data_IF_124882161563
#
_entry.id   IF_124882161563
#
_cell.length_a   1.000
_cell.length_b   1.000
_cell.length_c   1.000
_cell.angle_alpha   90.00
_cell.angle_beta   90.00
_cell.angle_gamma   90.00
#
_symmetry.space_group_name_H-M   'P 1'
#
loop_
_entity.id
_entity.type
_entity.pdbx_description
1 polymer ?
#
# COMPACT_ATOMS: atom_id res chain seq x y z
N UNK A 1 -39.13 -31.24 66.40
CA UNK A 1 -39.95 -30.84 67.36
C UNK A 1 -39.96 -29.37 66.97
N UNK A 2 -41.01 -29.35 66.46
CA UNK A 2 -41.30 -28.26 66.56
C UNK A 2 -41.32 -27.08 67.22
N UNK A 3 -41.51 -26.37 66.56
CA UNK A 3 -42.32 -24.09 66.72
C UNK A 3 -41.20 -23.30 66.81
N UNK A 4 -41.63 -21.96 66.95
CA UNK A 4 -42.62 -21.29 66.10
C UNK A 4 -42.03 -19.93 66.11
N UNK A 5 -41.99 -19.07 64.64
CA UNK A 5 -42.69 -17.80 65.10
C UNK A 5 -42.20 -16.48 65.58
N UNK A 6 -42.34 -15.46 65.03
CA UNK A 6 -42.65 -14.30 64.21
C UNK A 6 -42.29 -13.19 65.74
N UNK A 7 -41.65 -12.27 64.78
CA UNK A 7 -42.07 -10.61 65.44
C UNK A 7 -41.31 -9.16 64.47
N UNK A 8 -42.38 -8.85 63.94
CA UNK A 8 -41.94 -7.77 63.23
C UNK A 8 -41.59 -6.37 63.27
N UNK A 9 -41.10 -5.65 62.87
CA UNK A 9 -41.10 -4.15 62.75
C UNK A 9 -40.37 -3.12 62.85
N UNK A 10 -40.15 -2.66 61.52
CA UNK A 10 -39.74 -1.41 61.45
C UNK A 10 -38.41 -0.27 62.15
N UNK A 11 -37.76 -0.04 61.45
CA UNK A 11 -37.16 1.27 61.19
C UNK A 11 -36.83 1.82 60.22
N UNK A 12 -36.84 3.59 59.39
CA UNK A 12 -36.55 3.74 58.26
C UNK A 12 -34.95 4.20 58.62
N UNK A 13 -34.00 3.91 57.63
CA UNK A 13 -33.17 5.22 57.99
C UNK A 13 -32.10 5.02 56.10
N UNK A 14 -32.70 6.33 55.67
CA UNK A 14 -31.35 6.94 55.04
C UNK A 14 -30.78 6.23 53.47
N UNK A 15 -30.79 6.49 52.95
CA UNK A 15 -29.92 6.18 51.47
C UNK A 15 -28.64 6.59 51.48
N UNK A 16 -27.54 6.13 51.48
CA UNK A 16 -26.22 6.68 50.58
C UNK A 16 -26.16 5.53 49.81
N UNK A 17 -26.45 6.90 48.36
CA UNK A 17 -25.83 6.01 47.07
C UNK A 17 -24.10 6.28 47.28
N UNK A 18 -23.63 4.95 47.01
CA UNK A 18 -22.38 5.05 47.33
C UNK A 18 -21.94 4.17 45.55
N UNK A 19 -21.73 5.04 44.49
CA UNK A 19 -21.91 4.97 42.94
C UNK A 19 -20.46 3.86 43.26
N UNK A 20 -21.08 2.31 43.13
CA UNK A 20 -20.03 1.71 42.05
C UNK A 20 -20.03 1.97 40.74
N UNK A 21 -18.80 2.59 40.62
CA UNK A 21 -17.80 2.68 39.20
C UNK A 21 -17.95 1.40 38.93
N UNK A 22 -18.57 0.63 37.86
CA UNK A 22 -18.20 -0.40 37.14
C UNK A 22 -17.28 -0.53 36.51
N UNK A 23 -16.43 -1.18 36.24
CA UNK A 23 -15.25 -1.36 35.85
C UNK A 23 -15.46 -0.92 33.79
N UNK A 24 -14.68 0.07 33.75
CA UNK A 24 -14.67 0.45 32.12
C UNK A 24 -14.60 -1.04 31.23
N UNK A 25 -15.32 -1.22 30.80
CA UNK A 25 -15.65 -1.53 29.33
C UNK A 25 -14.85 -0.46 28.46
N UNK A 26 -13.84 -0.77 27.76
CA UNK A 26 -13.30 -0.17 26.58
C UNK A 26 -14.29 0.17 25.66
N UNK A 27 -15.51 1.23 25.95
CA UNK A 27 -16.09 1.43 24.80
C UNK A 27 -15.27 2.13 23.86
N UNK A 28 -14.78 1.10 22.56
CA UNK A 28 -14.06 1.69 21.60
C UNK A 28 -14.74 3.03 21.04
N UNK A 29 -13.26 4.22 21.33
CA UNK A 29 -13.97 5.38 20.65
C UNK A 29 -14.98 5.48 19.34
N UNK A 30 -16.14 5.90 19.75
CA UNK A 30 -17.13 5.74 18.78
C UNK A 30 -16.08 6.56 17.11
N UNK A 31 -15.84 5.63 16.28
CA UNK A 31 -14.94 6.38 14.61
C UNK A 31 -15.65 7.66 14.43
N UNK A 32 -14.79 9.20 14.54
CA UNK A 32 -15.88 9.99 14.34
C UNK A 32 -16.28 10.41 13.03
N UNK A 33 -15.41 9.10 12.19
CA UNK A 33 -16.45 9.73 10.95
C UNK A 33 -17.37 8.35 10.63
N UNK A 34 -18.15 7.50 11.42
CA UNK A 34 -18.98 7.08 11.60
C UNK A 34 -20.35 7.84 11.36
N UNK A 35 -21.34 8.08 10.27
CA UNK A 35 -22.37 8.90 10.55
C UNK A 35 -23.47 7.60 9.79
N UNK A 36 -24.73 7.63 11.04
CA UNK A 36 -25.60 6.99 10.42
C UNK A 36 -26.69 7.45 9.22
N UNK A 37 -26.41 8.40 8.90
CA UNK A 37 -26.87 9.37 7.79
C UNK A 37 -26.07 9.12 6.42
N UNK A 38 -25.53 8.26 6.27
CA UNK A 38 -24.54 8.09 5.58
C UNK A 38 -25.18 7.04 4.46
N UNK A 39 -25.39 7.56 3.23
CA UNK A 39 -26.13 6.70 2.32
C UNK A 39 -25.93 6.84 0.65
N UNK A 40 -25.33 5.53 0.63
CA UNK A 40 -24.68 5.90 -0.86
C UNK A 40 -24.38 4.63 -1.44
N UNK A 41 -23.53 4.46 -2.65
CA UNK A 41 -23.27 3.42 -3.44
C UNK A 41 -21.93 4.05 -4.16
N UNK A 42 -20.43 3.66 -3.46
CA UNK A 42 -19.03 4.58 -4.55
C UNK A 42 -18.28 3.15 -4.80
N UNK A 43 -17.99 3.07 -6.27
CA UNK A 43 -17.33 1.94 -6.77
C UNK A 43 -15.92 3.12 -6.86
N UNK A 44 -15.13 1.73 -6.56
CA UNK A 44 -13.08 2.51 -7.33
C UNK A 44 -12.60 1.29 -7.86
N UNK A 45 -11.84 1.43 -8.54
CA UNK A 45 -10.99 0.08 -9.57
C UNK A 45 -9.43 0.89 -9.39
N UNK A 46 -8.20 -0.24 -9.83
CA UNK A 46 -7.18 0.34 -10.08
C UNK A 46 -6.20 -0.51 -9.29
N UNK A 47 -4.80 0.11 -8.80
CA UNK A 47 -3.57 -0.29 -8.39
C UNK A 47 -4.21 -1.83 -7.67
N UNK A 48 -3.57 -2.82 -8.04
CA UNK A 48 -3.87 -4.56 -7.43
C UNK A 48 -2.44 -4.37 -6.46
N UNK A 49 -1.56 -3.21 -6.24
CA UNK A 49 -1.07 -3.32 -5.02
C UNK A 49 -2.16 -2.85 -3.40
N UNK A 50 -2.51 -1.89 -3.98
CA UNK A 50 -3.67 -2.04 -2.94
C UNK A 50 -4.90 -2.81 -2.18
N UNK A 51 -4.81 -3.71 -3.01
CA UNK A 51 -6.07 -4.95 -2.96
C UNK A 51 -6.95 -5.33 -1.46
N UNK A 52 -5.47 -5.76 -0.62
CA UNK A 52 -5.82 -5.75 0.81
C UNK A 52 -5.92 -5.32 1.56
N UNK A 53 -5.43 -3.77 1.53
CA UNK A 53 -5.68 -2.32 2.28
C UNK A 53 -6.80 -1.69 2.40
N UNK A 54 -7.53 -1.73 0.44
CA UNK A 54 -8.72 -1.75 0.08
C UNK A 54 -9.76 -2.62 0.90
N UNK A 55 -9.47 -3.89 1.25
CA UNK A 55 -10.51 -4.88 1.97
C UNK A 55 -10.68 -4.72 3.16
N UNK A 56 -9.95 -4.19 4.03
CA UNK A 56 -9.36 -4.28 5.29
C UNK A 56 -10.34 -2.64 5.38
N UNK A 57 -10.45 -1.57 4.64
CA UNK A 57 -10.62 -0.22 4.71
C UNK A 57 -12.30 -0.72 4.52
N UNK A 58 -13.08 -1.48 3.37
CA UNK A 58 -14.01 -1.09 3.00
C UNK A 58 -14.93 -2.15 3.78
N UNK A 59 -14.09 -3.29 4.49
CA UNK A 59 -14.98 -4.19 5.56
C UNK A 59 -15.18 -3.01 6.91
N UNK A 60 -14.54 -2.47 6.98
CA UNK A 60 -14.10 -1.48 8.24
C UNK A 60 -15.37 -0.45 8.01
N UNK A 61 -15.33 0.22 7.25
CA UNK A 61 -16.01 1.23 6.87
C UNK A 61 -17.41 1.38 6.92
N UNK A 62 -17.88 -0.15 6.09
CA UNK A 62 -19.23 -0.20 5.73
C UNK A 62 -19.67 -1.32 7.33
N UNK A 63 -18.93 -1.65 7.97
CA UNK A 63 -18.96 -2.09 9.51
C UNK A 63 -19.76 -0.99 10.09
N UNK A 64 -18.97 0.35 9.78
CA UNK A 64 -19.32 1.43 10.83
C UNK A 64 -20.78 2.24 9.93
N UNK A 65 -20.97 2.08 8.73
CA UNK A 65 -21.68 2.61 7.95
C UNK A 65 -22.51 2.01 6.57
N UNK A 66 -23.52 1.08 7.56
CA UNK A 66 -24.56 -0.02 7.36
C UNK A 66 -25.24 0.40 5.63
N UNK A 67 -25.42 1.93 5.68
CA UNK A 67 -26.58 2.40 4.37
C UNK A 67 -25.23 2.90 3.46
N UNK A 68 -23.81 3.18 3.45
CA UNK A 68 -23.24 3.35 2.77
C UNK A 68 -22.17 1.93 1.96
N UNK A 69 -22.10 1.63 0.70
CA UNK A 69 -21.59 0.68 0.38
C UNK A 69 -20.63 1.08 -0.22
N UNK A 70 -19.36 0.18 -0.28
CA UNK A 70 -17.76 0.80 -1.28
C UNK A 70 -17.69 -0.72 -1.96
N UNK A 71 -17.46 -0.73 -3.18
CA UNK A 71 -16.84 -1.66 -4.28
C UNK A 71 -15.46 -1.30 -4.92
N UNK A 72 -14.42 -2.07 -4.94
CA UNK A 72 -12.89 -1.94 -5.35
C UNK A 72 -12.89 -3.11 -5.92
N UNK A 73 -12.37 -3.09 -7.49
CA UNK A 73 -11.82 -3.84 -8.36
C UNK A 73 -10.61 -3.65 -8.59
N UNK A 74 -9.78 -4.40 -8.89
CA UNK A 74 -8.28 -4.31 -9.30
C UNK A 74 -8.45 -3.78 -10.79
N UNK A 75 -7.28 -4.33 -11.19
CA UNK A 75 -7.31 -3.92 -12.67
C UNK A 75 -6.24 -3.16 -13.50
N UNK A 76 -5.33 -2.47 -12.29
CA UNK A 76 -3.91 -1.99 -12.45
C UNK A 76 -4.45 -0.48 -12.67
N UNK A 77 -3.05 0.22 -12.11
CA UNK A 77 -3.01 1.63 -11.95
C UNK A 77 -4.09 2.26 -13.33
N UNK A 78 -3.20 2.03 -14.05
CA UNK A 78 -3.77 2.72 -15.65
C UNK A 78 -4.88 2.65 -15.60
N UNK A 79 -5.52 1.11 -15.61
CA UNK A 79 -7.19 0.64 -15.91
C UNK A 79 -7.61 1.94 -14.61
N UNK A 80 -7.44 1.86 -13.92
CA UNK A 80 -8.12 2.70 -12.47
C UNK A 80 -8.57 4.21 -13.27
N UNK A 81 -7.09 4.84 -13.12
CA UNK A 81 -7.42 6.68 -13.76
C UNK A 81 -7.93 6.10 -15.15
N UNK A 82 -8.18 5.37 -15.90
CA UNK A 82 -8.90 5.66 -17.07
C UNK A 82 -10.48 5.71 -16.68
N UNK A 83 -10.62 4.40 -16.00
CA UNK A 83 -11.98 4.09 -15.00
C UNK A 83 -12.81 5.48 -14.78
N UNK A 84 -12.15 5.73 -13.84
CA UNK A 84 -12.60 7.16 -12.98
C UNK A 84 -12.15 8.64 -14.53
N UNK A 85 -11.82 8.67 -15.22
CA UNK A 85 -11.76 9.81 -16.15
C UNK A 85 -13.12 9.37 -16.96
N UNK A 86 -13.41 8.02 -17.58
CA UNK A 86 -14.73 7.86 -18.13
C UNK A 86 -15.77 8.14 -17.01
N UNK A 87 -15.90 8.20 -16.07
CA UNK A 87 -16.80 8.29 -14.87
C UNK A 87 -17.36 6.59 -14.89
N UNK A 88 -17.08 5.24 -14.88
CA UNK A 88 -17.27 4.22 -14.88
C UNK A 88 -16.85 4.09 -13.03
N UNK A 89 -16.49 4.44 -12.74
CA UNK A 89 -15.66 4.57 -10.88
C UNK A 89 -15.91 5.90 -10.79
N UNK A 90 -15.83 6.05 -9.08
CA UNK A 90 -16.40 7.33 -8.08
C UNK A 90 -14.44 7.47 -7.61
N UNK A 91 -13.72 6.63 -7.36
CA UNK A 91 -13.04 7.07 -6.98
C UNK A 91 -11.35 5.76 -7.79
N UNK A 92 -10.28 6.00 -7.20
CA UNK A 92 -9.18 5.20 -8.37
C UNK A 92 -8.20 5.09 -7.22
N UNK A 93 -7.60 3.71 -7.04
CA UNK A 93 -6.03 3.30 -6.52
C UNK A 93 -5.13 3.33 -7.58
N UNK A 94 -4.18 4.38 -7.67
CA UNK A 94 -3.15 4.48 -8.28
C UNK A 94 -2.19 4.80 -7.75
N UNK A 95 -0.53 3.68 -7.95
CA UNK A 95 0.63 3.99 -7.77
C UNK A 95 1.41 5.35 -8.44
N UNK A 96 0.67 5.62 -9.72
CA UNK A 96 1.10 6.80 -10.48
C UNK A 96 0.02 7.65 -10.43
N UNK A 97 0.95 9.09 -10.48
CA UNK A 97 -0.02 10.14 -10.26
C UNK A 97 -0.59 10.02 -11.75
N UNK A 98 -2.06 11.01 -11.94
CA UNK A 98 -2.75 10.86 -12.95
C UNK A 98 -2.17 12.13 -13.83
N UNK A 99 -2.02 11.65 -15.21
CA UNK A 99 -1.49 13.11 -15.58
C UNK A 99 -2.37 14.36 -16.28
N UNK A 100 -1.68 15.28 -16.32
CA UNK A 100 -2.30 16.88 -16.83
C UNK A 100 -3.67 16.37 -17.24
N UNK A 101 -3.61 15.98 -18.71
CA UNK A 101 -4.70 15.46 -19.86
C UNK A 101 -5.68 14.78 -18.80
N UNK A 102 -5.48 13.56 -18.01
CA UNK A 102 -6.48 13.11 -17.14
C UNK A 102 -7.31 13.93 -16.16
N UNK A 103 -6.27 14.57 -15.32
CA UNK A 103 -7.11 15.85 -14.78
C UNK A 103 -7.99 16.89 -14.92
N UNK A 104 -7.33 17.55 -16.38
CA UNK A 104 -8.13 18.20 -17.64
C UNK A 104 -9.48 17.51 -17.58
N UNK A 105 -9.74 16.42 -18.19
CA UNK A 105 -11.04 15.73 -18.46
C UNK A 105 -11.70 15.67 -17.60
N UNK A 106 -11.17 15.51 -16.22
CA UNK A 106 -12.66 15.37 -15.10
C UNK A 106 -12.64 16.74 -13.71
N UNK A 107 -12.13 18.07 -14.81
CA UNK A 107 -12.02 18.89 -14.05
C UNK A 107 -11.58 18.77 -12.77
N UNK A 108 -9.96 18.61 -12.84
CA UNK A 108 -9.75 18.19 -11.23
C UNK A 108 -9.98 17.15 -10.14
N UNK A 109 -8.41 17.09 -9.74
CA UNK A 109 -8.41 15.76 -9.23
C UNK A 109 -7.88 15.69 -7.66
N UNK A 110 -8.21 15.45 -6.66
CA UNK A 110 -7.58 15.07 -5.43
C UNK A 110 -6.24 13.65 -5.71
N UNK A 111 -5.39 13.87 -4.85
CA UNK A 111 -4.59 12.61 -5.20
C UNK A 111 -3.99 12.62 -3.65
N UNK A 112 -4.31 11.29 -2.51
CA UNK A 112 -3.83 11.20 -1.72
C UNK A 112 -3.05 10.38 -1.29
N UNK A 113 -1.69 10.44 -0.98
CA UNK A 113 -1.04 9.31 -0.47
C UNK A 113 -1.39 8.51 0.54
N UNK A 114 -2.27 7.29 0.31
CA UNK A 114 -2.99 6.67 1.75
C UNK A 114 -2.75 5.62 2.06
N UNK A 115 -1.51 5.02 1.04
CA UNK A 115 -1.59 3.76 1.06
C UNK A 115 0.34 3.74 0.35
N UNK A 116 1.10 3.09 1.59
CA UNK A 116 2.82 3.00 1.62
C UNK A 116 3.43 2.27 1.93
N UNK A 117 3.48 1.17 0.79
CA UNK A 117 4.54 -0.12 0.84
C UNK A 117 5.87 -0.43 -0.14
N UNK A 118 6.61 -1.11 0.92
CA UNK A 118 8.06 -1.20 0.22
C UNK A 118 7.66 -2.17 -0.95
N UNK A 119 8.37 -2.27 -2.54
CA UNK A 119 8.28 -3.11 -3.32
C UNK A 119 9.49 -3.93 -3.33
N UNK A 120 8.93 -5.24 -2.70
CA UNK A 120 9.88 -6.55 -2.82
C UNK A 120 10.15 -6.93 -3.89
N UNK A 121 11.59 -6.64 -4.29
CA UNK A 121 12.29 -7.70 -5.62
C UNK A 121 12.34 -9.08 -4.66
N UNK A 122 11.28 -10.14 -5.29
CA UNK A 122 10.92 -11.77 -4.69
C UNK A 122 11.44 -12.69 -5.92
N UNK A 123 12.22 -13.29 -5.15
CA UNK A 123 12.81 -14.80 -6.25
C UNK A 123 12.60 -15.86 -5.12
N UNK A 124 12.58 -17.15 -6.56
CA UNK A 124 12.28 -18.54 -5.79
C UNK A 124 13.76 -19.17 -6.12
N UNK A 125 14.60 -19.46 -5.44
CA UNK A 125 15.72 -20.22 -5.21
C UNK A 125 15.55 -21.61 -4.19
N UNK A 126 16.04 -22.52 -4.07
CA UNK A 126 16.50 -23.51 -3.36
C UNK A 126 17.16 -22.90 -2.05
N UNK A 127 16.85 -23.35 -0.89
CA UNK A 127 17.16 -23.00 0.21
C UNK A 127 17.63 -21.42 0.40
N UNK A 128 16.41 -20.48 -0.14
CA UNK A 128 16.66 -19.18 0.04
C UNK A 128 14.61 -18.77 0.55
N UNK A 129 14.84 -19.21 1.27
CA UNK A 129 12.99 -18.75 1.40
C UNK A 129 12.87 -17.76 2.89
N UNK A 130 11.44 -17.11 2.98
CA UNK A 130 11.06 -16.31 4.18
C UNK A 130 12.32 -15.09 4.48
N UNK A 131 13.36 -15.08 5.40
CA UNK A 131 13.86 -13.97 5.92
C UNK A 131 15.63 -14.30 5.30
N UNK A 132 15.86 -15.37 4.62
CA UNK A 132 16.75 -15.54 3.55
C UNK A 132 16.58 -14.14 2.64
N UNK A 133 17.32 -13.44 2.43
CA UNK A 133 18.06 -12.50 1.57
C UNK A 133 19.24 -12.74 0.95
N UNK A 134 19.30 -12.24 -0.91
CA UNK A 134 20.41 -12.04 -1.70
C UNK A 134 20.13 -10.17 -1.47
N UNK A 135 21.52 -9.95 -1.36
CA UNK A 135 22.18 -8.68 -1.19
C UNK A 135 22.69 -8.42 -2.73
N UNK A 136 21.94 -7.43 -3.11
CA UNK A 136 22.06 -6.95 -4.38
C UNK A 136 21.85 -5.06 -4.26
N UNK A 137 23.42 -4.57 -4.77
CA UNK A 137 23.38 -3.35 -4.98
C UNK A 137 22.30 -2.97 -6.14
N UNK A 138 21.58 -1.55 -6.34
CA UNK A 138 20.68 -0.97 -7.38
C UNK A 138 21.64 -1.40 -8.60
N UNK A 139 23.01 -1.10 -9.09
CA UNK A 139 23.37 -1.53 -10.11
C UNK A 139 23.50 -2.90 -10.84
N UNK A 140 23.36 -3.80 -9.67
CA UNK A 140 23.65 -5.10 -10.09
C UNK A 140 22.01 -6.06 -9.79
N UNK A 141 20.89 -5.22 -9.45
CA UNK A 141 19.59 -5.24 -9.30
C UNK A 141 19.18 -5.11 -10.76
N UNK A 142 19.65 -4.00 -11.16
CA UNK A 142 19.52 -3.39 -13.02
C UNK A 142 20.10 -4.22 -13.56
N UNK A 143 21.03 -5.00 -13.47
CA UNK A 143 21.94 -6.04 -13.95
C UNK A 143 21.25 -7.24 -14.67
N UNK A 144 20.71 -7.25 -13.27
CA UNK A 144 19.99 -8.82 -13.47
C UNK A 144 18.50 -8.52 -14.24
N UNK A 145 17.85 -7.42 -13.77
CA UNK A 145 16.43 -7.07 -14.25
C UNK A 145 16.36 -6.92 -15.81
N UNK A 146 17.81 -5.83 -16.53
CA UNK A 146 18.19 -6.55 -17.30
C UNK A 146 18.31 -7.41 -18.30
N UNK A 147 18.96 -8.59 -17.78
CA UNK A 147 19.26 -9.63 -18.13
C UNK A 147 21.15 -9.51 -18.65
N UNK A 148 21.56 -8.53 -18.23
CA UNK A 148 23.02 -8.40 -18.47
C UNK A 148 23.66 -9.59 -17.60
N UNK A 149 23.10 -10.23 -16.77
CA UNK A 149 23.62 -10.73 -15.69
C UNK A 149 22.61 -12.03 -15.33
N UNK A 150 23.19 -13.14 -15.93
CA UNK A 150 21.72 -14.62 -16.23
C UNK A 150 22.01 -15.45 -15.24
N UNK A 151 23.37 -15.39 -14.58
CA UNK A 151 22.82 -16.47 -13.37
C UNK A 151 23.02 -16.47 -12.09
N UNK A 152 22.57 -16.86 -11.26
CA UNK A 152 22.24 -16.39 -9.54
C UNK A 152 23.82 -16.89 -8.96
N UNK A 153 24.59 -17.51 -9.55
CA UNK A 153 26.44 -17.38 -9.03
C UNK A 153 27.08 -16.85 -9.95
N UNK A 154 26.69 -15.26 -10.83
CA UNK A 154 27.29 -14.60 -11.14
C UNK A 154 28.36 -14.29 -9.97
N UNK A 155 29.70 -13.82 -10.73
CA UNK A 155 30.77 -13.38 -9.79
C UNK A 155 30.49 -12.13 -9.20
N UNK A 156 29.56 -11.22 -9.69
CA UNK A 156 29.05 -9.93 -9.12
C UNK A 156 28.12 -9.85 -8.09
N UNK A 157 27.46 -11.31 -8.53
CA UNK A 157 26.30 -11.70 -7.38
C UNK A 157 27.52 -12.05 -5.78
N UNK A 158 27.53 -13.18 -6.45
CA UNK A 158 28.51 -13.91 -5.63
C UNK A 158 29.89 -12.88 -4.76
N UNK A 159 30.15 -11.64 -5.24
CA UNK A 159 31.13 -10.88 -4.06
C UNK A 159 29.75 -10.38 -3.24
N UNK A 160 28.67 -10.09 -3.43
CA UNK A 160 27.82 -9.35 -2.48
C UNK A 160 27.12 -10.05 -1.07
N UNK A 161 27.46 -11.44 -1.39
CA UNK A 161 27.08 -12.77 -0.75
C UNK A 161 27.81 -13.41 -0.44
N UNK A 162 29.25 -12.94 0.50
CA UNK A 162 30.02 -14.42 0.81
C UNK A 162 29.57 -15.12 1.82
N UNK A 163 29.97 -16.51 1.38
CA UNK A 163 29.33 -17.71 2.12
C UNK A 163 27.90 -18.15 1.44
N UNK A 164 27.32 -17.01 1.07
CA UNK A 164 25.98 -17.77 0.30
C UNK A 164 26.44 -18.50 -0.93
N UNK A 165 25.51 -19.95 -0.89
CA UNK A 165 26.23 -20.91 -1.53
C UNK A 165 24.89 -20.34 -2.65
N UNK A 166 25.09 -19.62 -3.67
CA UNK A 166 24.52 -19.10 -4.76
C UNK A 166 24.23 -20.30 -6.03
N UNK A 167 23.01 -20.65 -6.19
CA UNK A 167 23.47 -22.13 -6.86
C UNK A 167 23.35 -21.62 -8.68
N UNK A 168 24.13 -22.48 -9.15
CA UNK A 168 24.34 -22.40 -10.68
C UNK A 168 23.33 -22.64 -11.56
N UNK A 169 22.49 -21.83 -11.55
CA UNK A 169 20.73 -21.49 -12.13
C UNK A 169 20.57 -20.40 -12.85
N UNK A 170 20.36 -20.47 -13.86
CA UNK A 170 19.68 -19.71 -14.45
C UNK A 170 18.67 -18.52 -13.72
N UNK A 171 19.07 -17.19 -14.43
CA UNK A 171 18.17 -16.05 -14.16
C UNK A 171 16.85 -15.87 -15.20
N UNK A 172 15.72 -16.16 -14.44
CA UNK A 172 14.03 -15.70 -15.43
C UNK A 172 13.60 -14.72 -14.95
N UNK A 173 13.68 -13.42 -15.46
CA UNK A 173 12.79 -11.97 -15.25
C UNK A 173 11.61 -12.33 -15.88
N UNK A 174 10.56 -12.21 -14.79
CA UNK A 174 9.61 -11.95 -14.50
C UNK A 174 8.51 -10.44 -14.39
N UNK A 175 8.43 -9.95 -15.96
CA UNK A 175 7.89 -8.52 -15.63
C UNK A 175 6.00 -8.56 -15.16
N UNK A 176 5.56 -7.43 -15.67
CA UNK A 176 3.94 -7.60 -15.56
C UNK A 176 3.22 -7.22 -16.91
N UNK A 177 2.47 -7.78 -16.94
CA UNK A 177 1.56 -7.66 -18.40
C UNK A 177 0.79 -6.85 -18.90
N UNK A 178 0.53 -6.35 -17.46
CA UNK A 178 -0.17 -4.79 -17.28
C UNK A 178 0.01 -3.44 -17.15
N UNK A 179 -0.83 -2.49 -17.36
CA UNK A 179 0.07 -1.26 -16.86
C UNK A 179 0.04 -1.47 -15.41
N UNK A 180 1.20 -0.82 -14.84
CA UNK A 180 1.40 -1.42 -13.42
C UNK A 180 2.18 -0.14 -12.72
N UNK A 181 2.06 0.48 -11.86
CA UNK A 181 1.85 1.73 -11.36
C UNK A 181 3.58 1.29 -10.57
N UNK A 182 3.75 -0.27 -9.86
CA UNK A 182 4.48 -0.92 -9.40
C UNK A 182 5.49 -1.51 -10.27
N UNK A 183 5.38 -1.35 -11.05
CA UNK A 183 6.69 -1.14 -12.43
C UNK A 183 7.16 0.03 -12.70
N UNK A 184 6.22 1.02 -12.62
CA UNK A 184 6.95 2.47 -12.74
C UNK A 184 7.60 2.66 -11.37
N UNK A 185 7.48 2.31 -10.47
CA UNK A 185 8.28 2.67 -8.95
C UNK A 185 9.53 2.45 -9.27
N UNK A 186 9.45 0.81 -9.72
CA UNK A 186 10.82 0.29 -9.26
C UNK A 186 11.63 0.84 -10.85
N UNK A 187 10.90 1.04 -11.96
CA UNK A 187 11.70 1.01 -13.15
C UNK A 187 12.57 2.92 -13.06
N UNK A 188 11.48 3.41 -12.12
CA UNK A 188 12.29 4.88 -11.50
C UNK A 188 13.10 4.36 -10.51
N UNK A 189 13.43 4.26 -10.10
CA UNK A 189 14.36 3.28 -8.43
C UNK A 189 15.36 3.15 -9.36
N UNK A 190 15.32 1.94 -10.38
CA UNK A 190 16.66 1.59 -11.19
C UNK A 190 17.35 2.98 -12.01
N UNK A 191 16.17 3.36 -13.12
CA UNK A 191 16.76 4.61 -14.12
C UNK A 191 17.57 5.73 -12.94
N UNK A 192 17.21 5.60 -11.66
CA UNK A 192 17.91 7.17 -10.86
C UNK A 192 19.66 6.56 -10.47
N UNK A 193 19.24 5.14 -10.03
CA UNK A 193 20.83 4.77 -9.33
C UNK A 193 21.46 4.06 -10.58
N UNK A 194 20.97 3.45 -11.45
CA UNK A 194 21.72 2.61 -12.20
C UNK A 194 21.78 2.98 -13.71
N UNK A 195 21.91 4.77 -13.95
CA UNK A 195 21.08 4.76 -15.08
C UNK A 195 22.10 3.97 -16.66
N UNK A 196 23.25 3.70 -16.38
CA UNK A 196 24.04 2.80 -17.29
C UNK A 196 23.48 1.62 -17.28
N UNK A 197 23.19 1.24 -16.63
CA UNK A 197 22.97 -0.30 -16.13
C UNK A 197 21.14 -0.40 -16.68
N UNK A 198 20.80 0.44 -16.70
CA UNK A 198 18.71 0.44 -16.60
C UNK A 198 18.47 2.06 -18.16
N UNK A 199 18.91 1.81 -19.15
CA UNK A 199 18.93 2.91 -20.04
C UNK A 199 17.85 3.05 -20.57
N UNK A 200 16.44 3.03 -19.41
CA UNK A 200 15.31 2.79 -19.83
C UNK A 200 14.16 3.75 -19.02
N UNK A 201 13.47 4.51 -19.57
CA UNK A 201 12.72 5.59 -19.03
C UNK A 201 11.60 4.83 -18.11
N UNK A 202 11.28 5.87 -16.83
CA UNK A 202 10.22 5.06 -15.97
C UNK A 202 9.03 4.90 -16.69
N UNK A 203 8.53 4.04 -16.56
CA UNK A 203 6.48 3.06 -17.53
C UNK A 203 6.35 2.41 -16.66
N UNK A 204 4.85 2.69 -16.71
CA UNK A 204 3.93 1.52 -16.04
C UNK A 204 4.34 0.14 -17.14
N UNK A 205 4.49 0.33 -18.76
CA UNK A 205 4.62 -1.06 -18.75
C UNK A 205 5.86 -1.66 -18.76
N UNK A 206 6.18 -3.22 -18.63
CA UNK A 206 7.49 -3.48 -18.61
C UNK A 206 8.19 -3.49 -19.72
N UNK A 207 9.44 -2.71 -20.06
CA UNK A 207 9.99 -2.08 -21.08
C UNK A 207 10.69 -3.29 -22.04
N UNK A 208 10.58 -4.67 -20.92
CA UNK A 208 12.36 -5.79 -21.86
C UNK A 208 11.35 -6.77 -21.96
N UNK A 209 11.48 -7.43 -23.43
CA UNK A 209 11.18 -8.39 -24.29
C UNK A 209 11.56 -9.72 -23.94
N UNK A 210 11.24 -10.63 -23.69
CA UNK A 210 11.48 -12.16 -23.34
C UNK A 210 11.52 -12.34 -21.36
N UNK A 211 11.94 -13.43 -21.31
CA UNK A 211 11.73 -13.79 -19.88
C UNK A 211 9.97 -14.21 -19.95
N UNK A 212 9.64 -14.22 -18.51
CA UNK A 212 8.09 -14.46 -18.60
C UNK A 212 7.36 -13.30 -17.66
N UNK A 213 6.36 -13.17 -17.75
CA UNK A 213 4.89 -12.22 -17.62
C UNK A 213 3.63 -12.86 -16.37
N UNK A 214 3.82 -11.91 -15.74
CA UNK A 214 2.22 -12.03 -14.72
C UNK A 214 1.49 -10.80 -14.73
N UNK A 215 -0.21 -11.19 -14.47
CA UNK A 215 -0.96 -10.03 -14.94
C UNK A 215 -1.34 -10.09 -12.94
N UNK A 216 -1.34 -8.39 -13.10
CA UNK A 216 -1.44 -8.13 -11.81
C UNK A 216 -0.25 -8.27 -10.62
N UNK A 217 -0.39 -7.76 -9.25
CA UNK A 217 0.35 -8.54 -8.21
C UNK A 217 0.18 -10.12 -8.23
N UNK A 218 -1.11 -10.56 -8.06
CA UNK A 218 -1.31 -12.02 -7.81
C UNK A 218 -0.58 -13.16 -9.33
N UNK A 219 -0.93 -12.22 -10.32
CA UNK A 219 -0.58 -12.91 -11.18
C UNK A 219 1.08 -12.72 -11.21
N UNK A 220 2.09 -12.26 -11.05
CA UNK A 220 3.26 -12.15 -10.80
C UNK A 220 4.29 -12.93 -9.86
N UNK A 221 3.44 -12.53 -8.40
CA UNK A 221 3.74 -13.61 -7.46
C UNK A 221 3.43 -15.20 -8.10
N UNK A 222 2.37 -15.20 -8.85
CA UNK A 222 1.57 -17.16 -8.81
C UNK A 222 2.84 -17.83 -10.17
N UNK A 223 3.72 -16.70 -10.81
CA UNK A 223 4.72 -16.83 -11.89
C UNK A 223 6.22 -17.09 -11.47
N UNK A 224 6.52 -16.03 -10.41
CA UNK A 224 7.63 -16.51 -9.60
C UNK A 224 7.57 -17.80 -8.66
N UNK A 225 6.44 -18.11 -7.74
CA UNK A 225 5.97 -19.40 -7.05
C UNK A 225 6.70 -20.57 -8.29
N UNK A 226 6.46 -20.66 -9.50
CA UNK A 226 5.87 -21.67 -10.58
C UNK A 226 7.40 -22.01 -10.61
N UNK A 227 7.80 -21.06 -10.97
CA UNK A 227 9.62 -22.04 -11.58
C UNK A 227 10.79 -21.50 -10.43
N UNK A 228 11.56 -22.31 -10.54
CA UNK A 228 13.01 -22.05 -9.66
C UNK A 228 13.29 -21.43 -10.35
N UNK A 229 14.53 -20.38 -9.64
CA UNK A 229 15.60 -19.20 -10.67
C UNK A 229 14.88 -17.85 -11.21
N UNK A 230 13.38 -17.79 -10.61
CA UNK A 230 12.65 -16.67 -11.21
C UNK A 230 13.02 -15.85 -10.43
N UNK A 231 12.72 -14.59 -10.72
CA UNK A 231 12.64 -13.02 -9.63
C UNK A 231 11.86 -12.42 -10.84
N UNK A 232 11.19 -11.47 -10.00
CA UNK A 232 10.15 -10.51 -10.39
C UNK A 232 9.68 -9.43 -9.09
N UNK A 233 8.85 -8.73 -9.31
CA UNK A 233 8.45 -7.38 -8.16
C UNK A 233 6.85 -7.49 -7.67
N UNK A 234 6.76 -7.05 -6.47
CA UNK A 234 5.63 -6.74 -6.03
C UNK A 234 5.44 -6.43 -4.75
N UNK A 235 4.32 -5.72 -4.64
CA UNK A 235 4.09 -5.33 -3.22
C UNK A 235 4.85 -6.87 -2.29
N UNK A 236 5.55 -6.04 -1.09
CA UNK A 236 5.97 -6.91 0.12
C UNK A 236 4.84 -8.10 0.97
N UNK A 237 3.69 -7.08 1.15
CA UNK A 237 2.59 -8.21 1.73
C UNK A 237 1.96 -9.21 0.99
N UNK A 238 2.64 -9.14 -0.28
CA UNK A 238 1.99 -10.34 -1.52
C UNK A 238 2.75 -11.44 -1.42
N UNK A 239 4.51 -11.03 -1.06
CA UNK A 239 4.78 -11.79 -0.95
C UNK A 239 5.18 -12.56 -0.26
N UNK A 240 5.03 -14.51 -0.62
CA UNK A 240 4.41 -15.17 0.72
C UNK A 240 6.18 -16.04 1.23
N UNK A 241 6.23 -16.50 2.26
CA UNK A 241 7.16 -16.94 2.84
C UNK A 241 7.92 -18.10 2.15
N UNK A 242 7.92 -19.10 1.35
CA UNK A 242 8.38 -19.20 0.42
C UNK A 242 9.05 -18.93 -0.36
N UNK A 243 9.05 -17.73 -0.90
CA UNK A 243 10.49 -16.49 -1.70
C UNK A 243 11.04 -16.08 -0.76
N UNK A 244 12.53 -15.98 -1.48
CA UNK A 244 13.02 -15.35 -0.86
C UNK A 244 13.05 -13.66 -1.12
N UNK A 245 13.81 -12.75 -0.71
CA UNK A 245 13.50 -11.08 -0.88
C UNK A 245 15.20 -10.95 -1.14
N UNK A 246 14.94 -9.36 -2.10
CA UNK A 246 16.14 -9.10 -1.90
C UNK A 246 16.45 -7.96 -0.94
N UNK A 247 17.63 -7.88 -0.14
CA UNK A 247 18.20 -6.60 0.18
C UNK A 247 18.64 -6.02 -0.43
N UNK A 248 18.45 -4.52 -0.68
CA UNK A 248 18.72 -3.42 -1.66
C UNK A 248 19.52 -2.40 -0.56
N UNK A 249 20.85 -1.72 -1.22
CA UNK A 249 22.15 -1.21 -0.38
C UNK A 249 23.19 -1.23 -1.70
N UNK A 250 23.77 -0.18 -1.19
CA UNK A 250 25.05 0.32 -1.53
C UNK A 250 26.17 0.04 -0.34
N UNK A 251 27.43 0.31 -0.62
CA UNK A 251 28.87 0.25 0.11
C UNK A 251 28.64 -0.38 1.07
N UNK A 252 27.71 -2.29 1.43
CA UNK A 252 28.19 -3.30 2.29
C UNK A 252 27.10 -2.72 3.34
N UNK A 253 25.78 -1.69 2.95
CA UNK A 253 25.05 -1.37 3.93
C UNK A 253 23.79 -2.26 3.59
N UNK A 254 22.89 -2.98 3.37
CA UNK A 254 21.83 -3.94 2.55
C UNK A 254 20.68 -3.84 3.99
N UNK A 255 19.55 -3.54 3.06
CA UNK A 255 18.70 -3.00 3.90
C UNK A 255 17.77 -3.72 2.97
N UNK A 256 17.36 -5.16 4.06
CA UNK A 256 15.74 -6.15 3.89
C UNK A 256 14.56 -5.23 3.93
N UNK A 257 13.35 -5.64 2.85
CA UNK A 257 12.46 -5.62 2.74
C UNK A 257 11.57 -5.41 3.92
N UNK A 258 11.27 -4.19 4.45
CA UNK A 258 10.18 -3.94 5.74
C UNK A 258 9.37 -2.63 5.82
N UNK A 259 8.46 -3.21 6.30
CA UNK A 259 7.30 -1.75 6.86
C UNK A 259 8.33 -0.39 7.62
N UNK A 260 9.00 -0.92 8.81
CA UNK A 260 9.87 -0.25 8.88
C UNK A 260 10.59 0.95 8.14
N UNK A 261 11.67 0.26 7.58
CA UNK A 261 12.37 0.67 6.05
C UNK A 261 11.99 1.38 5.25
N UNK A 262 10.38 1.36 4.61
CA UNK A 262 9.82 1.56 3.91
C UNK A 262 9.24 3.04 4.78
N UNK A 263 9.14 2.96 6.13
CA UNK A 263 8.49 4.42 6.58
C UNK A 263 9.92 5.79 6.70
N UNK A 264 11.14 4.72 6.64
CA UNK A 264 12.22 5.39 6.94
C UNK A 264 12.87 6.35 5.51
N UNK A 265 12.18 5.82 4.50
CA UNK A 265 12.24 6.10 3.54
C UNK A 265 11.42 7.48 3.16
N UNK A 266 9.95 7.87 3.66
CA UNK A 266 8.89 8.39 3.31
C UNK A 266 9.57 9.37 4.67
N UNK A 267 10.01 9.31 5.72
CA UNK A 267 10.25 10.29 6.86
C UNK A 267 11.51 11.20 6.11
N UNK A 268 11.84 10.82 4.86
CA UNK A 268 12.89 11.29 4.31
C UNK A 268 12.19 12.13 2.80
N UNK A 269 11.52 11.86 2.75
CA UNK A 269 10.10 12.02 1.66
C UNK A 269 9.65 13.63 1.26
N UNK A 270 10.05 14.02 -0.29
CA UNK A 270 9.47 15.35 -0.21
C UNK A 270 8.84 15.15 -1.53
N UNK A 271 8.09 16.67 -1.42
CA UNK A 271 6.93 16.45 -2.76
C UNK A 271 7.30 16.62 -3.60
N UNK A 272 6.93 16.33 -4.98
CA UNK A 272 7.48 16.47 -6.28
C UNK A 272 6.71 17.45 -7.04
N UNK A 273 7.37 18.15 -7.90
CA UNK A 273 7.27 19.52 -8.50
C UNK A 273 5.77 19.55 -9.02
N UNK A 274 5.47 18.92 -9.61
CA UNK A 274 3.65 19.10 -9.58
C UNK A 274 2.56 18.61 -8.66
N UNK A 275 3.31 18.46 -7.46
CA UNK A 275 2.68 18.73 -5.57
C UNK A 275 1.78 19.90 -6.02
N UNK A 276 0.49 19.71 -5.67
CA UNK A 276 -0.48 21.20 -4.86
C UNK A 276 -1.11 20.63 -3.70
N UNK A 277 -1.92 21.94 -3.13
CA UNK A 277 -3.10 21.91 -2.58
C UNK A 277 -3.75 20.10 -2.26
N UNK A 278 -4.13 19.64 -3.36
CA UNK A 278 -5.07 18.93 -3.96
C UNK A 278 -4.49 17.32 -4.32
N UNK A 279 -3.18 17.29 -5.08
CA UNK A 279 -2.59 16.84 -5.50
C UNK A 279 -0.84 16.53 -4.69
N UNK A 280 -1.04 15.80 -3.29
CA UNK A 280 0.23 15.29 -2.64
C UNK A 280 1.00 14.68 -2.79
N UNK A 281 1.91 14.69 -3.66
CA UNK A 281 2.42 13.50 -4.75
C UNK A 281 3.82 13.54 -3.81
N UNK A 282 3.88 13.03 -3.28
CA UNK A 282 5.53 12.41 -2.32
C UNK A 282 6.64 11.71 -3.22
N UNK A 283 7.55 11.76 -3.35
CA UNK A 283 8.44 11.13 -3.63
C UNK A 283 9.71 10.97 -2.76
N UNK A 284 9.50 9.28 -2.29
CA UNK A 284 10.56 8.57 -1.19
C UNK A 284 12.08 8.73 -1.55
N UNK A 285 12.61 9.16 -0.68
CA UNK A 285 14.30 9.10 -0.66
C UNK A 285 15.15 7.57 -0.80
N UNK A 286 15.67 7.23 -1.80
CA UNK A 286 16.59 5.89 -2.35
C UNK A 286 17.65 6.24 -1.38
N UNK A 287 18.13 6.87 -0.68
CA UNK A 287 19.00 7.00 -0.33
C UNK A 287 19.51 7.12 1.36
N UNK A 288 17.84 7.32 1.96
CA UNK A 288 17.97 7.58 3.01
C UNK A 288 18.51 6.16 4.27
N UNK A 289 19.63 6.72 5.37
CA UNK A 289 19.83 5.91 6.44
C UNK A 289 18.82 5.03 7.03
N UNK A 290 19.06 3.40 6.24
CA UNK A 290 18.02 2.28 6.82
C UNK A 290 16.60 2.49 6.47
N UNK A 291 16.85 3.41 5.24
CA UNK A 291 15.39 3.09 4.37
C UNK A 291 15.52 1.85 3.51
N UNK A 292 14.33 1.87 3.08
CA UNK A 292 14.40 0.29 1.73
C UNK A 292 13.91 1.60 0.71
N UNK A 293 14.84 1.14 -0.49
CA UNK A 293 15.25 2.29 -1.70
C UNK A 293 14.28 2.37 -2.45
N UNK A 294 13.12 0.92 -2.79
CA UNK A 294 12.22 1.26 -3.36
C UNK A 294 11.02 0.77 -2.52
N UNK A 295 10.15 2.26 -2.57
CA UNK A 295 9.31 2.38 -1.94
C UNK A 295 7.88 2.52 -2.83
N UNK A 296 6.88 2.13 -2.92
CA UNK A 296 5.44 2.70 -3.47
C UNK A 296 4.82 3.70 -2.76
N UNK A 297 4.62 4.96 -3.24
CA UNK A 297 3.51 5.36 -2.73
C UNK A 297 1.94 5.33 -3.24
N UNK A 298 1.33 4.73 -2.64
CA UNK A 298 0.06 4.72 -3.61
C UNK A 298 -1.26 5.49 -3.22
N UNK A 299 -1.81 6.19 -4.34
CA UNK A 299 -2.96 6.92 -4.00
C UNK A 299 -4.39 6.81 -4.22
N UNK A 300 -4.92 7.43 -3.38
CA UNK A 300 -6.35 7.44 -3.64
C UNK A 300 -6.43 8.85 -4.97
N UNK A 301 -7.20 8.61 -5.62
CA UNK A 301 -7.73 9.69 -7.03
C UNK A 301 -9.11 10.30 -6.69
N UNK A 302 -9.89 10.98 -6.62
CA UNK A 302 -11.12 11.39 -6.76
C UNK A 302 -11.01 12.28 -7.55
N UNK A 303 -12.24 12.77 -8.14
CA UNK A 303 -13.16 14.19 -8.80
C UNK A 303 -13.29 14.92 -7.57
N UNK A 304 -12.82 16.33 -8.14
CA UNK A 304 -13.26 17.62 -7.13
C UNK A 304 -14.89 17.78 -7.13
N UNK A 305 -15.58 17.01 -7.78
CA UNK A 305 -16.78 17.32 -8.28
C UNK A 305 -17.73 16.12 -8.63
N UNK A 306 -18.62 16.19 -7.86
CA UNK A 306 -19.84 15.07 -7.97
C UNK A 306 -20.75 15.56 -8.73
N UNK A 307 -21.89 15.17 -8.99
CA UNK A 307 -23.07 15.58 -9.37
C UNK A 307 -24.01 14.88 -8.37
N UNK A 308 -23.67 14.18 -7.91
CA UNK A 308 -24.87 13.85 -6.44
C UNK A 308 -23.98 13.78 -5.64
N UNK A 309 -24.75 14.90 -4.69
CA UNK A 309 -24.40 15.21 -3.21
C UNK A 309 -24.35 14.15 -2.18
N UNK A 310 -24.95 13.02 -2.62
CA UNK A 310 -24.95 11.78 -1.95
C UNK A 310 -23.37 10.63 -1.25
N UNK A 311 -23.17 11.00 -3.19
CA UNK A 311 -21.95 9.73 -3.80
C UNK A 311 -20.61 11.23 -3.36
N UNK A 312 -20.87 12.26 -3.55
CA UNK A 312 -19.36 13.42 -2.93
C UNK A 312 -19.34 13.24 -1.50
N UNK A 313 -20.45 13.01 -0.25
CA UNK A 313 -20.68 12.49 1.34
C UNK A 313 -19.77 10.97 0.94
N UNK A 314 -20.39 9.91 0.52
CA UNK A 314 -19.50 8.84 0.44
C UNK A 314 -18.22 8.73 0.28
N UNK A 315 -17.52 9.16 -0.89
CA UNK A 315 -16.15 9.57 -1.00
C UNK A 315 -15.53 9.82 -0.37
N UNK A 316 -15.61 11.22 0.34
CA UNK A 316 -15.61 12.20 1.52
C UNK A 316 -14.72 11.16 2.50
N UNK A 317 -16.24 10.45 3.17
CA UNK A 317 -16.36 9.99 4.08
C UNK A 317 -15.32 8.31 4.42
N UNK A 318 -15.33 8.00 3.29
CA UNK A 318 -14.57 6.75 2.57
C UNK A 318 -12.67 7.29 3.01
N UNK A 319 -12.44 8.57 1.86
CA UNK A 319 -11.20 9.19 1.98
C UNK A 319 -10.62 9.46 3.16
N UNK A 320 -11.94 10.31 3.86
CA UNK A 320 -11.55 10.29 5.44
C UNK A 320 -10.68 9.23 6.01
N UNK A 321 -12.21 8.13 6.10
CA UNK A 321 -11.54 7.00 7.20
C UNK A 321 -10.28 6.77 6.81
N UNK A 322 -10.09 5.92 5.39
CA UNK A 322 -8.75 5.62 4.84
C UNK A 322 -7.51 6.36 5.41
N UNK A 323 -7.87 7.66 5.25
CA UNK A 323 -6.72 8.41 6.40
C UNK A 323 -6.59 8.89 7.61
N UNK A 324 -7.66 8.19 8.11
CA UNK A 324 -7.69 8.75 9.72
C UNK A 324 -6.31 7.32 10.20
N UNK A 325 -6.55 7.09 11.80
CA UNK A 325 -5.78 6.06 12.56
C UNK A 325 -6.47 5.01 12.53
N UNK A 326 -7.47 5.01 12.68
CA UNK A 326 -7.80 3.69 12.72
C UNK A 326 -8.39 3.06 10.89
N UNK A 327 -8.36 3.83 9.88
CA UNK A 327 -8.25 3.32 8.81
C UNK A 327 -6.51 2.83 8.35
N UNK A 328 -5.72 3.56 9.10
CA UNK A 328 -4.24 3.15 8.83
C UNK A 328 -3.83 2.16 9.36
N UNK A 329 -4.59 2.24 10.54
CA UNK A 329 -4.10 0.57 11.82
C UNK A 329 -4.70 -0.61 11.01
N UNK A 330 -5.32 -0.41 10.42
CA UNK A 330 -6.18 -2.22 9.87
C UNK A 330 -5.48 -1.91 8.27
N UNK A 331 -4.84 -0.96 7.76
CA UNK A 331 -4.53 -1.05 6.69
C UNK A 331 -3.11 -1.78 7.17
N UNK A 332 -2.40 -1.37 7.39
CA UNK A 332 -0.90 -1.60 8.48
C UNK A 332 -1.04 -2.76 8.91
N UNK A 333 -2.26 -3.19 9.60
CA UNK A 333 -2.55 -5.05 10.05
C UNK A 333 -2.96 -5.67 9.10
N UNK A 334 -3.23 -5.52 7.96
CA UNK A 334 -3.57 -6.36 6.90
C UNK A 334 -2.67 -6.58 5.69
N UNK A 335 -1.59 -5.52 5.72
CA UNK A 335 -0.53 -5.48 4.67
C UNK A 335 0.55 -5.34 4.98
N UNK A 336 0.75 -4.76 6.11
CA UNK A 336 2.54 -4.54 7.06
C UNK A 336 2.49 -2.94 5.81
N UNK A 337 2.11 -2.54 5.51
CA UNK A 337 2.32 -1.11 4.90
C UNK A 337 2.68 0.02 5.97
N UNK A 338 3.28 0.96 5.86
CA UNK A 338 4.11 1.96 6.73
C UNK A 338 2.64 2.66 6.77
N UNK A 339 2.37 3.34 7.73
CA UNK A 339 1.34 4.00 8.16
C UNK A 339 1.43 5.73 7.62
N UNK A 340 0.60 6.57 7.34
CA UNK A 340 0.61 8.06 6.52
C UNK A 340 1.45 8.69 8.13
N UNK A 341 2.10 9.51 8.05
CA UNK A 341 2.33 10.65 9.60
C UNK A 341 1.47 11.49 9.57
N UNK A 342 1.34 12.29 11.00
CA UNK A 342 0.34 12.95 11.50
C UNK A 342 0.43 14.49 10.21
N UNK A 343 1.33 15.01 9.70
CA UNK A 343 1.36 15.79 9.01
C UNK A 343 0.84 15.83 7.76
N UNK A 344 1.18 14.43 6.87
CA UNK A 344 0.50 14.38 5.57
C UNK A 344 -1.15 13.73 5.98
N UNK A 345 -1.29 13.72 7.15
CA UNK A 345 -3.08 13.41 7.36
C UNK A 345 -3.76 14.74 7.41
N UNK A 346 -2.76 15.55 7.86
CA UNK A 346 -3.79 17.08 7.47
C UNK A 346 -3.59 17.45 7.02
N UNK A 347 -2.75 17.31 6.00
CA UNK A 347 -2.39 17.77 4.78
C UNK A 347 -4.11 17.32 3.80
N UNK A 348 -3.86 15.53 3.60
CA UNK A 348 -4.93 15.08 3.10
C UNK A 348 -6.75 15.15 3.53
N UNK A 349 -6.47 15.48 5.08
CA UNK A 349 -7.77 15.97 5.12
C UNK A 349 -8.29 17.52 4.52
N UNK A 350 -7.12 18.18 4.54
CA UNK A 350 -7.20 19.71 3.79
C UNK A 350 -7.75 20.01 2.32
N UNK A 351 -6.92 18.30 1.71
CA UNK A 351 -7.20 18.49 0.20
C UNK A 351 -8.74 17.28 -0.05
N UNK A 352 -9.19 16.88 0.75
CA UNK A 352 -10.68 15.97 0.77
C UNK A 352 -11.59 17.22 1.60
N UNK A 353 -11.40 17.97 1.70
CA UNK A 353 -12.18 19.40 2.16
C UNK A 353 -12.47 20.30 0.85
N UNK A 354 -11.98 20.02 0.03
CA UNK A 354 -12.36 20.67 -1.56
C UNK A 354 -12.76 19.98 -2.41
N UNK A 355 -13.26 18.55 -2.00
CA UNK A 355 -14.04 17.88 -2.98
C UNK A 355 -15.80 18.33 -2.25
N UNK A 356 -16.33 18.70 -3.50
CA UNK A 356 -17.50 18.77 -3.26
C UNK A 356 -18.81 18.27 -4.29
N UNK A 357 -20.09 18.12 -4.41
CA UNK A 357 -20.97 18.80 -5.31
C UNK A 357 -21.68 19.37 -6.43
#
# INVERSE_FOLDING_TARGET
MLLTRRGALSALSVATLTALTACGRDAGAADPNASSDLVGEIRGAGATSQSDAQDAWMNTFMGANLRATVDYAGGGSGAGRTKLVEGAVDFAGTDTPMTADEISRIGGAVELPLYISPIAVAYNLPGFTGESHVNMTGEVLAKVLSGAITRWNDPALAALNPGAALPDLRIIVVGRSDDSGTTKALTTYLATVAPKAWPHEPEETWPLRGGQSGDGTAGMIQTVSAATGTIGYADASKVPATLGTVAVGSNGAYVPVSAKAAAAALDAATLGSEADETRLLYQPSHDAEGAYPIVLVSYLAARLRYDDARIAAVVKAYLRFAASTRGQDVSTKATGCAPITRQMREKINAAIDKIAA
#
